data_IF_429633290400
#
_entry.id   IF_429633290400
#
_cell.length_a   1.000
_cell.length_b   1.000
_cell.length_c   1.000
_cell.angle_alpha   90.00
_cell.angle_beta   90.00
_cell.angle_gamma   90.00
#
_symmetry.space_group_name_H-M   'P 1'
#
loop_
_entity.id
_entity.type
_entity.pdbx_description
1 polymer ?
#
# COMPACT_ATOMS: atom_id res chain seq x y z
N UNK A 1 35.54 30.41 38.20
CA UNK A 1 34.41 31.58 37.72
C UNK A 1 34.93 31.53 36.03
N UNK A 2 34.30 30.92 35.15
CA UNK A 2 34.47 31.00 33.55
C UNK A 2 35.76 30.42 33.07
N UNK A 3 36.14 29.84 32.65
CA UNK A 3 34.94 29.17 30.88
C UNK A 3 35.62 28.43 30.24
N UNK A 4 35.53 27.20 29.75
CA UNK A 4 35.68 26.76 28.30
C UNK A 4 34.39 25.67 28.03
N UNK A 5 34.05 26.50 26.68
CA UNK A 5 32.65 25.90 26.20
C UNK A 5 33.24 24.35 25.19
N UNK A 6 32.49 23.84 24.59
CA UNK A 6 31.90 22.50 23.45
C UNK A 6 33.28 22.84 22.34
N UNK A 7 33.44 21.49 21.80
CA UNK A 7 33.97 21.44 20.96
C UNK A 7 33.49 19.72 20.21
N UNK A 8 33.10 18.93 20.36
CA UNK A 8 33.00 18.27 18.62
C UNK A 8 33.56 16.52 18.57
N UNK A 9 32.60 15.73 19.06
CA UNK A 9 33.21 14.93 18.52
C UNK A 9 31.21 13.94 17.61
N UNK A 10 31.18 14.66 16.45
CA UNK A 10 29.69 13.72 15.73
C UNK A 10 30.49 12.63 15.07
N UNK A 11 30.26 10.88 15.73
CA UNK A 11 30.67 9.98 15.09
C UNK A 11 30.07 9.21 15.73
N UNK A 12 29.18 8.22 14.96
CA UNK A 12 29.10 7.37 13.42
C UNK A 12 27.66 6.80 13.86
N UNK A 13 27.09 6.85 12.52
CA UNK A 13 25.98 6.05 12.06
C UNK A 13 26.09 4.24 12.30
N UNK A 14 24.67 3.78 12.64
CA UNK A 14 24.69 2.18 12.23
C UNK A 14 24.78 1.59 13.01
N UNK A 15 24.59 0.14 13.09
CA UNK A 15 24.15 -1.01 13.65
C UNK A 15 23.70 -0.96 15.40
N UNK A 16 22.84 -2.06 15.50
CA UNK A 16 22.82 -3.08 15.88
C UNK A 16 21.35 -3.94 15.82
N UNK A 17 21.39 -5.00 14.88
CA UNK A 17 20.27 -5.56 14.54
C UNK A 17 19.74 -6.35 16.26
N UNK A 18 18.52 -6.89 16.04
CA UNK A 18 18.38 -8.51 17.16
C UNK A 18 17.94 -8.16 18.54
N UNK A 19 16.77 -8.04 19.06
CA UNK A 19 17.00 -8.99 20.73
C UNK A 19 15.39 -9.73 20.27
N UNK A 20 15.67 -11.14 19.88
CA UNK A 20 15.02 -12.06 20.41
C UNK A 20 14.88 -12.18 21.96
N UNK A 21 14.12 -11.76 22.83
CA UNK A 21 13.66 -12.53 23.95
C UNK A 21 12.39 -13.39 24.19
N UNK A 22 12.62 -14.79 23.87
CA UNK A 22 11.34 -15.70 23.97
C UNK A 22 11.04 -14.91 25.43
N UNK A 23 9.51 -15.29 25.79
CA UNK A 23 8.44 -15.74 26.83
C UNK A 23 8.88 -15.40 28.23
N UNK A 24 8.18 -15.11 28.83
CA UNK A 24 7.78 -15.40 30.31
C UNK A 24 6.33 -14.59 30.77
N UNK A 25 5.41 -15.51 30.78
CA UNK A 25 4.16 -15.10 31.14
C UNK A 25 3.74 -15.24 32.32
N UNK A 26 4.75 -15.07 33.02
CA UNK A 26 4.67 -15.22 35.32
C UNK A 26 4.78 -13.60 35.64
N UNK A 27 4.16 -12.91 35.77
CA UNK A 27 3.74 -11.52 36.99
C UNK A 27 3.75 -10.19 36.31
N UNK A 28 2.85 -9.20 37.27
CA UNK A 28 2.57 -7.99 36.24
C UNK A 28 3.34 -6.97 37.08
N UNK A 29 3.20 -5.47 36.74
CA UNK A 29 3.29 -4.35 36.95
C UNK A 29 4.89 -4.57 36.61
N UNK A 30 5.52 -3.43 35.70
CA UNK A 30 6.94 -2.99 35.12
C UNK A 30 6.85 -2.45 33.96
N UNK A 31 6.23 -1.64 33.70
CA UNK A 31 6.60 -0.47 32.78
C UNK A 31 7.04 0.27 33.06
N UNK A 32 8.87 0.88 32.62
CA UNK A 32 9.53 1.54 32.87
C UNK A 32 8.71 2.93 33.41
N UNK A 33 9.38 3.71 34.39
CA UNK A 33 8.13 4.84 34.27
C UNK A 33 9.04 6.03 32.98
N UNK A 34 10.22 5.52 32.43
CA UNK A 34 10.38 5.87 30.80
C UNK A 34 9.93 5.43 29.70
N UNK A 35 9.61 4.36 30.11
CA UNK A 35 8.76 3.63 28.70
C UNK A 35 8.16 4.96 27.65
N UNK A 36 8.94 5.68 26.78
CA UNK A 36 8.79 6.69 25.77
C UNK A 36 7.51 5.60 24.92
N UNK A 37 6.22 6.05 25.28
CA UNK A 37 4.81 5.18 24.53
C UNK A 37 5.51 5.91 23.25
N UNK A 38 6.04 4.90 22.18
CA UNK A 38 6.02 5.70 21.34
C UNK A 38 4.11 5.70 20.44
N UNK A 39 4.20 7.16 20.80
CA UNK A 39 2.95 7.37 20.37
C UNK A 39 2.64 7.56 19.03
N UNK A 40 1.75 6.73 18.79
CA UNK A 40 1.19 6.30 16.93
C UNK A 40 1.40 7.22 16.03
N UNK A 41 2.70 7.38 15.66
CA UNK A 41 2.66 8.82 14.71
C UNK A 41 1.01 8.32 13.74
N UNK A 42 0.09 8.88 13.70
CA UNK A 42 -1.12 9.16 12.92
C UNK A 42 -0.62 10.22 11.68
N UNK A 43 -0.56 10.18 10.62
CA UNK A 43 0.17 11.07 9.36
C UNK A 43 -1.86 12.11 9.34
N UNK A 44 -1.24 13.52 9.62
CA UNK A 44 -2.44 14.09 9.96
C UNK A 44 -3.14 14.14 8.26
N UNK A 45 -4.12 13.72 7.64
CA UNK A 45 -4.91 13.58 6.11
C UNK A 45 -5.31 15.03 6.10
N UNK A 46 -5.65 16.18 4.99
CA UNK A 46 -5.98 17.02 5.13
C UNK A 46 -7.01 16.61 4.04
N UNK A 47 -7.81 17.64 4.20
CA UNK A 47 -8.94 17.70 2.72
C UNK A 47 -8.81 17.56 1.70
N UNK A 48 -7.55 18.26 1.60
CA UNK A 48 -6.94 18.93 0.08
C UNK A 48 -6.35 17.69 -0.17
N UNK A 49 -5.44 16.86 0.74
CA UNK A 49 -4.72 15.64 -0.01
C UNK A 49 -5.98 14.21 -0.09
N UNK A 50 -7.46 14.20 0.39
CA UNK A 50 -7.93 13.29 0.40
C UNK A 50 -8.30 13.62 -0.84
N UNK A 51 -9.23 14.93 -1.20
CA UNK A 51 -8.82 14.91 -2.83
C UNK A 51 -8.27 15.21 -3.87
N UNK A 52 -7.04 15.36 -3.47
CA UNK A 52 -5.89 14.96 -4.39
C UNK A 52 -6.15 13.58 -5.32
N UNK A 53 -5.94 12.59 -3.72
CA UNK A 53 -5.86 11.46 -3.46
C UNK A 53 -6.95 10.54 -4.45
N UNK A 54 -8.22 11.29 -4.60
CA UNK A 54 -9.49 11.04 -5.02
C UNK A 54 -9.47 10.83 -6.48
N UNK A 55 -8.78 12.24 -6.90
CA UNK A 55 -8.72 12.44 -8.25
C UNK A 55 -8.22 11.79 -8.95
N UNK A 56 -6.69 11.92 -8.76
CA UNK A 56 -5.39 10.67 -8.81
C UNK A 56 -6.08 9.34 -9.14
N UNK A 57 -6.48 8.70 -8.35
CA UNK A 57 -6.72 7.46 -8.02
C UNK A 57 -7.90 6.94 -9.22
N UNK A 58 -8.79 7.89 -9.55
CA UNK A 58 -9.47 7.47 -10.58
C UNK A 58 -9.05 7.62 -11.75
N UNK A 59 -8.36 8.79 -12.17
CA UNK A 59 -7.43 8.61 -13.13
C UNK A 59 -6.60 7.56 -13.67
N UNK A 60 -5.76 7.39 -12.45
CA UNK A 60 -5.24 6.02 -12.72
C UNK A 60 -5.98 5.00 -12.98
N UNK A 61 -6.77 4.38 -12.60
CA UNK A 61 -7.78 3.67 -12.53
C UNK A 61 -8.55 3.55 -14.47
N UNK A 62 -9.02 4.66 -14.65
CA UNK A 62 -9.13 5.05 -16.38
C UNK A 62 -7.97 4.46 -17.01
N UNK A 63 -6.31 5.27 -17.00
CA UNK A 63 -5.76 4.56 -17.36
C UNK A 63 -5.34 3.17 -17.91
N UNK A 64 -5.27 2.77 -16.13
CA UNK A 64 -5.23 0.90 -15.85
C UNK A 64 -5.86 0.12 -16.83
N UNK A 65 -7.01 0.68 -17.15
CA UNK A 65 -8.55 -0.14 -17.50
C UNK A 65 -8.27 0.21 -19.00
N UNK A 66 -7.58 0.88 -19.74
CA UNK A 66 -7.34 1.11 -20.77
C UNK A 66 -5.89 0.64 -21.73
N UNK A 67 -5.25 0.42 -20.60
CA UNK A 67 -3.84 -0.31 -20.67
C UNK A 67 -4.16 -1.59 -20.70
N UNK A 68 -4.99 -2.36 -19.43
CA UNK A 68 -5.08 -3.98 -20.00
C UNK A 68 -6.20 -4.25 -21.08
N UNK A 69 -7.39 -3.79 -21.51
CA UNK A 69 -7.67 -3.92 -22.50
C UNK A 69 -7.21 -3.72 -24.00
N UNK A 70 -6.00 -2.83 -23.52
CA UNK A 70 -5.15 -3.18 -25.19
C UNK A 70 -4.52 -4.38 -24.95
N UNK A 71 -3.87 -4.57 -23.96
CA UNK A 71 -3.05 -6.13 -23.87
C UNK A 71 -4.12 -7.68 -24.17
N UNK A 72 -5.32 -7.21 -24.33
CA UNK A 72 -5.99 -8.52 -24.67
C UNK A 72 -5.71 -8.46 -26.29
N UNK A 73 -5.36 -7.24 -26.92
CA UNK A 73 -5.20 -7.14 -28.31
C UNK A 73 -3.53 -7.51 -28.85
N UNK A 74 -2.89 -6.63 -28.04
CA UNK A 74 -1.96 -6.80 -28.25
C UNK A 74 -0.63 -6.77 -27.14
N UNK A 75 0.22 -7.53 -26.80
CA UNK A 75 1.11 -7.52 -25.78
C UNK A 75 1.80 -6.06 -25.91
N UNK A 76 1.06 -5.13 -24.97
CA UNK A 76 1.26 -3.95 -25.09
C UNK A 76 2.59 -3.69 -23.50
N UNK A 77 2.57 -2.49 -23.13
CA UNK A 77 3.19 -2.42 -22.25
C UNK A 77 2.82 -2.85 -20.89
N UNK A 78 3.24 -3.43 -20.24
CA UNK A 78 2.62 -4.43 -18.62
C UNK A 78 3.19 -3.22 -17.46
N UNK A 79 4.37 -2.70 -17.72
CA UNK A 79 5.16 -2.13 -17.05
C UNK A 79 4.20 -0.84 -16.45
N UNK A 80 3.71 -0.05 -17.07
CA UNK A 80 3.08 0.65 -17.19
C UNK A 80 1.68 0.54 -15.70
N UNK A 81 0.79 -0.52 -16.18
CA UNK A 81 -0.27 -1.20 -15.22
C UNK A 81 0.98 -1.46 -14.04
N UNK A 82 1.76 -1.69 -14.47
CA UNK A 82 2.16 -2.73 -12.55
C UNK A 82 2.92 -0.94 -11.83
N UNK A 83 2.98 0.27 -12.46
CA UNK A 83 3.42 1.77 -11.98
C UNK A 83 2.10 1.85 -11.30
N UNK A 84 1.26 1.91 -12.15
CA UNK A 84 0.14 2.10 -11.76
C UNK A 84 -0.86 2.20 -9.99
N UNK A 85 -0.71 0.46 -9.88
CA UNK A 85 -0.97 -0.38 -9.25
C UNK A 85 0.16 -0.08 -8.03
N UNK A 86 1.14 0.14 -8.16
CA UNK A 86 2.02 0.46 -7.38
C UNK A 86 2.14 1.77 -6.44
N UNK A 87 1.92 3.03 -7.29
CA UNK A 87 1.33 4.18 -6.62
C UNK A 87 0.20 3.93 -6.16
N UNK A 88 -0.79 3.30 -6.71
CA UNK A 88 -1.92 3.70 -5.50
C UNK A 88 -2.24 3.10 -4.65
N UNK A 89 -1.31 1.65 -4.46
CA UNK A 89 -1.02 1.28 -3.13
C UNK A 89 -0.34 1.71 -2.63
N UNK A 90 0.45 2.90 -2.92
CA UNK A 90 1.39 4.15 -1.71
C UNK A 90 0.34 4.96 -1.32
N UNK A 91 -0.23 5.53 -1.99
CA UNK A 91 -1.41 6.48 -1.72
C UNK A 91 -2.20 5.61 -0.68
N UNK A 92 -2.88 4.40 -0.86
CA UNK A 92 -4.34 4.05 0.19
C UNK A 92 -3.58 4.17 1.20
N UNK A 93 -2.35 3.14 1.19
CA UNK A 93 -0.87 3.01 2.50
C UNK A 93 -1.17 4.12 3.44
N UNK A 94 -0.73 4.94 2.78
CA UNK A 94 -0.29 6.43 3.38
C UNK A 94 -1.76 7.10 3.86
N UNK A 95 -2.63 6.97 3.20
CA UNK A 95 -4.38 7.38 3.59
C UNK A 95 -4.88 6.44 4.91
N UNK A 96 -4.20 5.33 5.23
CA UNK A 96 -5.02 4.86 6.35
C UNK A 96 -6.19 3.55 5.67
N UNK A 97 -6.67 3.50 3.67
CA UNK A 97 -7.24 2.29 3.40
C UNK A 97 -6.91 0.91 3.09
N UNK A 98 -6.52 0.60 4.41
CA UNK A 98 -5.67 -1.05 4.17
C UNK A 98 -6.40 -2.09 3.02
N UNK A 99 -7.88 -2.26 2.86
CA UNK A 99 -8.10 -2.96 2.08
C UNK A 99 -7.84 -2.53 0.55
N UNK A 100 -8.01 -0.77 0.44
CA UNK A 100 -7.64 -0.64 -1.27
C UNK A 100 -6.16 -1.20 -1.30
N UNK A 101 -5.12 -0.96 -0.09
CA UNK A 101 -3.66 -1.81 0.19
C UNK A 101 -3.41 -2.95 -0.11
N UNK A 102 -4.63 -3.38 0.41
CA UNK A 102 -4.06 -5.47 0.28
C UNK A 102 -4.49 -5.46 -1.14
N UNK A 103 -5.70 -5.33 -1.89
CA UNK A 103 -6.41 -5.43 -2.93
C UNK A 103 -5.06 -5.10 -4.20
N UNK A 104 -4.81 -3.70 -3.93
CA UNK A 104 -3.65 -3.31 -5.55
C UNK A 104 -2.79 -3.89 -5.42
N UNK A 105 -1.69 -4.17 -3.84
CA UNK A 105 -0.76 -5.08 -4.23
C UNK A 105 -1.20 -6.43 -4.45
N UNK A 106 -2.24 -7.12 -4.43
CA UNK A 106 -2.47 -8.49 -4.67
C UNK A 106 -2.60 -8.33 -6.39
N UNK A 107 -2.96 -7.06 -6.94
CA UNK A 107 -2.25 -7.31 -8.57
C UNK A 107 -1.46 -6.77 -8.77
N UNK A 108 -0.74 -5.80 -8.16
CA UNK A 108 1.04 -5.91 -8.04
C UNK A 108 1.35 -7.18 -8.32
N UNK A 109 1.34 -8.10 -7.54
CA UNK A 109 2.10 -9.21 -7.49
C UNK A 109 2.07 -10.27 -8.71
N UNK A 110 0.75 -9.95 -9.40
CA UNK A 110 0.15 -10.77 -10.63
C UNK A 110 1.46 -10.54 -11.63
N UNK A 111 1.89 -8.92 -11.92
CA UNK A 111 2.57 -8.72 -12.87
C UNK A 111 3.95 -9.14 -12.23
N UNK A 112 4.65 -8.78 -10.89
CA UNK A 112 5.76 -9.33 -10.27
C UNK A 112 5.82 -10.48 -10.83
N UNK A 113 4.78 -11.53 -10.87
CA UNK A 113 5.18 -13.18 -10.68
C UNK A 113 5.23 -13.58 -12.84
N UNK A 114 4.42 -12.82 -13.67
CA UNK A 114 4.51 -12.27 -14.59
C UNK A 114 6.24 -11.97 -15.24
N UNK A 115 6.16 -10.92 -14.71
CA UNK A 115 7.80 -10.80 -14.70
C UNK A 115 9.11 -11.93 -14.46
N UNK A 116 8.89 -11.99 -13.12
CA UNK A 116 9.69 -13.06 -13.01
C UNK A 116 9.67 -14.55 -13.70
N UNK A 117 8.87 -14.80 -14.57
CA UNK A 117 8.21 -16.19 -15.34
C UNK A 117 8.01 -16.90 -14.44
N UNK A 118 7.18 -16.54 -13.12
CA UNK A 118 6.41 -17.86 -12.63
C UNK A 118 5.06 -17.72 -12.87
N UNK A 119 4.00 -16.97 -13.71
CA UNK A 119 3.02 -16.67 -14.42
C UNK A 119 3.06 -16.04 -15.64
N UNK A 120 2.03 -16.46 -16.49
CA UNK A 120 1.94 -16.26 -17.75
C UNK A 120 0.59 -15.20 -17.85
N UNK A 121 0.56 -13.92 -18.35
CA UNK A 121 -0.67 -13.15 -18.57
C UNK A 121 -1.55 -13.96 -19.73
N UNK A 122 -3.25 -14.43 -19.03
CA UNK A 122 -4.34 -14.84 -19.86
C UNK A 122 -5.55 -14.01 -19.58
N UNK A 123 -6.39 -14.62 -20.90
CA UNK A 123 -7.97 -13.76 -20.76
C UNK A 123 -8.09 -13.23 -19.48
N UNK A 124 -8.43 -14.98 -18.47
CA UNK A 124 -9.24 -14.83 -17.13
C UNK A 124 -8.17 -13.89 -16.18
N UNK A 125 -6.48 -13.52 -16.06
CA UNK A 125 -5.93 -12.80 -15.51
C UNK A 125 -6.33 -11.33 -15.82
N UNK A 126 -6.91 -10.98 -17.17
CA UNK A 126 -7.22 -9.77 -17.43
C UNK A 126 -8.59 -9.35 -16.93
N UNK A 127 -9.44 -10.39 -16.71
CA UNK A 127 -10.52 -9.88 -16.60
C UNK A 127 -11.08 -9.84 -14.86
N UNK A 128 -9.91 -10.58 -13.90
CA UNK A 128 -10.14 -10.67 -12.82
C UNK A 128 -9.21 -9.10 -12.74
N UNK A 129 -8.34 -8.40 -13.32
CA UNK A 129 -7.74 -7.24 -12.97
C UNK A 129 -8.41 -6.20 -13.62
N UNK A 130 -9.54 -6.28 -14.03
CA UNK A 130 -10.42 -5.31 -14.86
C UNK A 130 -11.64 -5.39 -13.70
N UNK A 131 -11.28 -6.61 -12.99
CA UNK A 131 -13.06 -6.50 -11.65
C UNK A 131 -12.48 -5.53 -10.18
N UNK A 132 -11.08 -5.97 -10.70
CA UNK A 132 -10.82 -5.00 -9.24
C UNK A 132 -10.54 -3.88 -9.62
N UNK A 133 -10.21 -3.18 -11.14
CA UNK A 133 -10.24 -1.66 -11.29
C UNK A 133 -11.51 -1.57 -10.85
N UNK A 134 -12.57 -2.22 -11.46
CA UNK A 134 -14.21 -1.92 -10.96
C UNK A 134 -14.28 -1.60 -9.55
N UNK A 135 -14.46 -2.40 -8.60
CA UNK A 135 -14.66 -2.80 -7.06
C UNK A 135 -13.68 -1.32 -6.65
N UNK A 136 -12.61 -1.08 -7.14
CA UNK A 136 -12.13 -0.40 -6.71
C UNK A 136 -12.02 1.08 -6.93
N UNK A 137 -12.54 1.62 -8.10
CA UNK A 137 -12.88 2.46 -8.64
C UNK A 137 -14.16 2.96 -8.24
N UNK A 138 -15.20 2.28 -8.11
CA UNK A 138 -16.46 2.19 -6.98
C UNK A 138 -16.50 2.61 -6.06
N UNK A 139 -15.49 2.06 -5.00
CA UNK A 139 -15.39 2.15 -3.57
C UNK A 139 -14.68 3.72 -3.26
N UNK A 140 -13.47 4.32 -4.31
CA UNK A 140 -13.21 5.45 -4.78
C UNK A 140 -14.59 6.83 -5.03
N UNK A 141 -15.45 6.44 -5.93
CA UNK A 141 -16.82 7.28 -5.37
C UNK A 141 -17.43 7.09 -4.61
N UNK A 142 -17.83 5.98 -3.93
CA UNK A 142 -18.55 6.06 -2.64
C UNK A 142 -17.73 6.85 -1.55
N UNK A 143 -16.28 6.58 -1.61
CA UNK A 143 -15.58 7.79 -0.51
C UNK A 143 -16.05 8.83 -0.82
N UNK A 144 -15.77 9.64 -2.04
CA UNK A 144 -16.06 10.90 -2.62
C UNK A 144 -17.35 11.52 -2.16
N UNK A 145 -18.36 10.49 -2.38
CA UNK A 145 -19.60 10.82 -1.53
C UNK A 145 -19.96 10.95 -0.15
N UNK A 146 -18.71 10.55 0.63
CA UNK A 146 -18.53 10.40 2.31
C UNK A 146 -19.21 9.29 2.45
N UNK A 147 -19.39 8.19 2.05
CA UNK A 147 -20.33 7.06 2.00
C UNK A 147 -19.01 5.63 2.59
N UNK A 148 -19.40 5.02 2.92
CA UNK A 148 -18.37 3.39 3.32
C UNK A 148 -16.89 3.42 2.17
N UNK A 149 -16.25 3.50 2.70
CA UNK A 149 -15.06 2.61 2.30
C UNK A 149 -14.77 0.96 1.58
N UNK A 150 -16.34 0.60 1.44
CA UNK A 150 -16.16 -0.99 1.15
C UNK A 150 -15.78 -1.15 0.01
N UNK A 151 -15.31 -2.47 -0.52
CA UNK A 151 -14.70 -3.29 -1.64
C UNK A 151 -15.89 -4.54 -1.83
N UNK A 152 -16.57 -4.58 -2.26
CA UNK A 152 -17.35 -5.87 -2.13
C UNK A 152 -17.17 -7.07 -2.98
N UNK A 153 -16.70 -7.97 -2.44
CA UNK A 153 -16.18 -9.31 -3.10
C UNK A 153 -15.02 -9.09 -2.89
N UNK A 154 -14.00 -7.94 -2.54
CA UNK A 154 -12.60 -8.58 -2.21
C UNK A 154 -12.05 -9.62 -1.92
N UNK A 155 -12.48 -10.03 -0.96
CA UNK A 155 -11.82 -11.68 -0.63
C UNK A 155 -11.98 -12.74 -1.51
N UNK A 156 -12.91 -12.64 -2.79
CA UNK A 156 -13.41 -12.94 -4.07
C UNK A 156 -11.70 -13.15 -4.98
N UNK A 157 -11.76 -11.85 -5.27
CA UNK A 157 -11.01 -10.81 -5.78
C UNK A 157 -9.28 -11.28 -5.82
N UNK A 158 -9.15 -11.50 -4.26
CA UNK A 158 -7.69 -11.55 -3.51
C UNK A 158 -7.89 -12.71 -3.94
N UNK A 159 -8.46 -13.94 -4.08
CA UNK A 159 -8.25 -15.64 -4.36
C UNK A 159 -7.72 -15.68 -5.20
N UNK A 160 -8.80 -15.27 -6.08
CA UNK A 160 -8.60 -15.41 -7.57
C UNK A 160 -6.81 -14.61 -8.39
N UNK A 161 -6.25 -13.64 -7.48
CA UNK A 161 -5.12 -13.18 -7.84
C UNK A 161 -4.30 -14.02 -7.41
N UNK A 162 -4.23 -15.14 -5.91
CA UNK A 162 -3.02 -15.56 -5.59
C UNK A 162 -2.98 -17.04 -6.43
N UNK A 163 -2.46 -16.74 -7.85
CA UNK A 163 -2.56 -17.63 -8.69
C UNK A 163 -0.72 -18.13 -8.71
#
# INVERSE_FOLDING_TARGET
MMGDENGKRVTDNNSIVENLTLTDESNPAGVPEDAVVLQEYQPVVTPEMFNIFINEALELFEEAEAALLELEKSPGNREFIEQVFHSFKGNAGFLGYRDYEILSHSAENIFEDIRNGRSQLNEETISVLLSVIDVMREGIRELKLGEAADLPGKGILIDLLII
#
